data_IF_830702648522
#
_entry.id   IF_830702648522
#
_cell.length_a   1.000
_cell.length_b   1.000
_cell.length_c   1.000
_cell.angle_alpha   90.00
_cell.angle_beta   90.00
_cell.angle_gamma   90.00
#
_symmetry.space_group_name_H-M   'P 1'
#
loop_
_entity.id
_entity.type
_entity.pdbx_description
1 polymer ?
#
# COMPACT_ATOMS: atom_id res chain seq x y z
N UNK A 1 -0.77 25.83 14.34
CA UNK A 1 -1.88 26.04 15.27
C UNK A 1 -1.91 24.18 15.10
N UNK A 2 -2.53 23.26 16.39
CA UNK A 2 -2.63 22.09 16.44
C UNK A 2 -4.06 22.04 15.83
N UNK A 3 -4.34 20.60 15.61
CA UNK A 3 -5.69 20.33 15.29
C UNK A 3 -5.70 18.81 16.30
N UNK A 4 -6.54 18.39 16.82
CA UNK A 4 -7.61 19.14 18.20
C UNK A 4 -6.83 19.91 18.55
N UNK A 5 -7.55 21.02 19.14
CA UNK A 5 -7.09 22.01 20.30
C UNK A 5 -7.16 20.84 21.31
N UNK A 6 -6.47 21.39 22.60
CA UNK A 6 -6.44 20.66 24.03
C UNK A 6 -8.04 20.66 24.70
N UNK A 7 -8.83 21.30 24.53
CA UNK A 7 -9.64 20.64 24.61
C UNK A 7 -10.79 19.49 24.22
N UNK A 8 -10.57 19.64 22.42
CA UNK A 8 -11.73 18.61 21.86
C UNK A 8 -10.36 17.15 22.38
N UNK A 9 -9.32 17.25 21.86
CA UNK A 9 -8.37 16.11 22.77
C UNK A 9 -9.17 15.60 24.19
N UNK A 10 -9.51 16.36 25.08
CA UNK A 10 -9.62 15.63 25.96
C UNK A 10 -11.01 15.13 26.07
N UNK A 11 -11.97 16.13 25.53
CA UNK A 11 -13.14 15.33 24.84
C UNK A 11 -13.24 14.11 24.33
N UNK A 12 -12.39 13.69 23.35
CA UNK A 12 -12.21 12.23 23.01
C UNK A 12 -12.36 11.42 23.70
N UNK A 13 -10.84 11.79 24.39
CA UNK A 13 -10.46 10.56 25.40
C UNK A 13 -11.91 10.38 26.82
N UNK A 14 -12.91 11.46 27.01
CA UNK A 14 -13.85 11.37 27.76
C UNK A 14 -14.79 10.41 26.95
N UNK A 15 -15.01 10.43 25.82
CA UNK A 15 -15.55 9.15 24.95
C UNK A 15 -15.20 8.43 25.00
N UNK A 16 -14.26 8.15 25.49
CA UNK A 16 -13.51 6.50 25.18
C UNK A 16 -12.57 6.34 24.09
N UNK A 17 -12.25 7.17 23.91
CA UNK A 17 -11.13 7.01 22.82
C UNK A 17 -9.58 6.97 23.32
N UNK A 18 -8.80 6.24 23.06
CA UNK A 18 -7.89 5.71 23.73
C UNK A 18 -6.24 6.13 22.95
N UNK A 19 -6.71 6.51 21.48
CA UNK A 19 -5.76 6.42 20.39
C UNK A 19 -6.19 7.86 19.69
N UNK A 20 -5.56 8.72 20.22
CA UNK A 20 -6.08 10.36 19.71
C UNK A 20 -5.26 11.07 19.11
N UNK A 21 -5.44 11.30 17.37
CA UNK A 21 -4.47 12.32 16.55
C UNK A 21 -4.71 13.75 17.12
N UNK A 22 -3.46 13.55 17.20
CA UNK A 22 -3.19 15.58 17.12
C UNK A 22 -2.30 15.92 16.02
N UNK A 23 -2.44 17.03 15.05
CA UNK A 23 -1.85 17.22 13.62
C UNK A 23 -1.53 18.88 13.66
N UNK A 24 -0.15 18.70 12.83
CA UNK A 24 0.12 19.96 12.62
C UNK A 24 -0.12 20.30 11.55
N UNK A 25 -0.12 21.07 10.37
CA UNK A 25 0.17 21.80 9.21
C UNK A 25 1.12 22.86 8.62
N UNK A 26 2.06 22.77 7.84
CA UNK A 26 2.88 23.67 7.29
C UNK A 26 2.80 23.61 5.59
N UNK A 27 2.91 24.56 5.05
CA UNK A 27 3.36 24.32 3.54
C UNK A 27 4.23 23.51 3.06
N UNK A 28 4.55 23.03 1.76
CA UNK A 28 5.09 22.10 1.20
C UNK A 28 5.34 22.34 0.02
N UNK A 29 6.37 23.88 -0.30
CA UNK A 29 6.60 24.39 -1.26
C UNK A 29 8.12 24.20 -1.65
N UNK A 30 8.58 23.85 -1.09
CA UNK A 30 10.05 23.68 -0.83
C UNK A 30 10.57 21.80 -0.76
N UNK A 31 9.20 20.92 -0.50
CA UNK A 31 9.34 19.74 -0.04
C UNK A 31 9.12 18.95 -0.76
N UNK A 32 9.52 17.92 -1.05
CA UNK A 32 8.77 17.09 -1.62
C UNK A 32 8.35 15.40 -0.99
N UNK A 33 7.73 14.28 -1.23
CA UNK A 33 7.70 13.04 -0.19
C UNK A 33 9.07 12.37 -0.45
N UNK A 34 9.60 12.69 -1.73
CA UNK A 34 11.48 11.70 -1.37
C UNK A 34 12.15 12.52 -0.40
N UNK A 35 12.32 13.91 -0.61
CA UNK A 35 13.14 14.74 0.52
C UNK A 35 13.02 14.18 1.67
N UNK A 36 11.60 14.79 1.84
CA UNK A 36 11.44 14.12 3.17
C UNK A 36 11.38 12.80 3.76
N UNK A 37 11.12 11.58 2.93
CA UNK A 37 11.84 10.16 3.12
C UNK A 37 13.27 10.39 3.69
N UNK A 38 14.12 10.94 2.59
CA UNK A 38 15.56 11.26 3.23
C UNK A 38 16.05 12.08 4.29
N UNK A 39 15.15 13.39 4.66
CA UNK A 39 15.39 13.53 6.08
C UNK A 39 15.05 12.66 7.09
N UNK A 40 13.35 12.04 7.31
CA UNK A 40 12.98 11.56 8.29
C UNK A 40 13.07 10.14 8.14
N UNK A 41 13.34 9.48 7.48
CA UNK A 41 12.99 7.76 7.12
C UNK A 41 13.91 7.29 7.07
N UNK A 42 14.76 7.59 5.70
CA UNK A 42 16.13 7.05 5.31
C UNK A 42 17.04 6.72 6.75
N UNK A 43 17.88 5.36 6.91
CA UNK A 43 18.72 4.95 7.61
C UNK A 43 17.87 4.65 8.71
N UNK A 44 17.04 5.31 9.53
CA UNK A 44 15.60 4.96 10.67
C UNK A 44 14.80 3.50 10.13
N UNK A 45 15.24 2.17 9.56
CA UNK A 45 14.24 1.46 9.74
C UNK A 45 13.83 0.99 10.81
N UNK A 46 12.39 0.55 10.76
CA UNK A 46 11.36 0.38 9.76
C UNK A 46 10.89 1.43 9.48
N UNK A 47 10.26 1.33 8.27
CA UNK A 47 9.64 2.78 7.59
C UNK A 47 8.85 2.60 6.80
N UNK A 48 8.09 3.47 6.04
CA UNK A 48 7.94 3.41 4.90
C UNK A 48 7.27 4.65 4.11
N UNK A 49 7.39 4.32 2.24
CA UNK A 49 7.15 5.93 2.00
C UNK A 49 6.21 5.29 0.84
N UNK A 50 4.85 5.87 1.08
CA UNK A 50 3.88 5.93 -0.02
C UNK A 50 3.19 7.01 -0.88
N UNK A 51 4.00 6.97 -2.05
CA UNK A 51 3.12 8.30 -3.57
C UNK A 51 1.90 7.73 -4.32
N UNK A 52 1.59 8.87 -4.46
CA UNK A 52 0.59 8.44 -5.44
C UNK A 52 1.49 9.45 -6.48
N UNK A 53 1.78 8.76 -7.80
CA UNK A 53 2.44 9.99 -8.70
C UNK A 53 1.85 10.21 -10.02
N UNK A 54 0.87 9.27 -10.09
CA UNK A 54 -0.21 9.54 -11.67
C UNK A 54 -1.71 9.26 -11.17
N UNK A 55 -2.66 10.21 -11.50
CA UNK A 55 -4.03 9.93 -11.70
C UNK A 55 -4.94 11.35 -11.28
N UNK A 56 -4.04 12.56 -11.60
CA UNK A 56 -4.76 13.45 -11.14
C UNK A 56 -5.44 14.40 -10.06
N UNK A 57 -6.13 15.11 -9.73
CA UNK A 57 -6.94 15.24 -8.47
C UNK A 57 -7.03 14.57 -7.53
N UNK A 58 -7.84 13.60 -7.90
CA UNK A 58 -8.47 12.58 -7.28
C UNK A 58 -7.42 10.97 -6.83
N UNK A 59 -6.44 10.60 -7.42
CA UNK A 59 -5.78 9.52 -7.19
C UNK A 59 -4.47 10.01 -6.88
N UNK A 60 -3.96 10.76 -7.20
CA UNK A 60 -2.31 11.19 -7.05
C UNK A 60 -2.54 12.42 -6.16
N UNK A 61 -3.06 12.56 -5.01
CA UNK A 61 -3.16 13.82 -4.03
C UNK A 61 -2.43 13.66 -3.28
N UNK A 62 -2.37 12.40 -1.93
CA UNK A 62 -1.87 12.04 -1.14
C UNK A 62 -0.77 10.99 -1.01
N UNK A 63 0.51 11.52 -0.51
CA UNK A 63 1.36 10.67 -0.39
C UNK A 63 1.78 10.65 1.28
N UNK A 64 2.60 9.27 1.82
CA UNK A 64 2.46 8.88 3.26
C UNK A 64 4.15 8.80 3.62
N UNK A 65 4.64 9.17 4.55
CA UNK A 65 5.64 9.23 5.07
C UNK A 65 5.82 9.08 6.09
N UNK A 66 6.06 7.57 7.03
CA UNK A 66 5.68 7.39 8.27
C UNK A 66 7.45 5.94 8.84
N UNK A 67 8.16 6.25 10.09
CA UNK A 67 9.33 6.29 10.13
C UNK A 67 9.25 5.47 12.13
N UNK A 68 10.25 4.36 12.23
CA UNK A 68 10.75 4.75 13.89
C UNK A 68 8.82 4.05 14.38
N UNK A 69 8.23 3.26 14.67
CA UNK A 69 7.25 2.41 14.22
C UNK A 69 6.89 2.08 15.88
N UNK A 70 5.73 2.88 16.72
CA UNK A 70 5.78 1.78 18.05
C UNK A 70 5.87 0.63 18.24
N UNK A 71 4.72 -0.20 17.74
CA UNK A 71 5.66 -2.31 17.19
C UNK A 71 5.71 -2.15 15.75
N UNK A 72 6.66 -3.68 15.91
CA UNK A 72 6.18 -3.81 14.80
C UNK A 72 5.92 -5.48 14.68
N UNK A 73 4.85 -6.06 13.51
CA UNK A 73 4.52 -7.68 13.92
C UNK A 73 4.99 -8.27 12.95
N UNK A 74 5.21 -9.53 12.92
CA UNK A 74 5.30 -10.50 11.58
C UNK A 74 5.43 -11.63 12.04
N UNK A 75 4.54 -12.30 10.92
CA UNK A 75 4.26 -13.43 10.85
C UNK A 75 4.86 -14.69 10.02
N UNK A 76 5.12 -15.96 10.76
CA UNK A 76 5.53 -16.95 9.85
C UNK A 76 4.67 -17.94 10.28
N UNK A 77 3.99 -18.94 9.38
CA UNK A 77 3.09 -19.93 9.26
C UNK A 77 2.24 -19.73 10.30
N UNK A 78 2.02 -20.13 11.42
CA UNK A 78 0.92 -19.95 12.61
C UNK A 78 1.48 -18.72 14.02
N UNK A 79 2.57 -18.98 13.36
CA UNK A 79 3.59 -17.62 14.62
C UNK A 79 3.42 -16.58 14.35
N UNK A 80 2.86 -15.40 15.26
CA UNK A 80 3.08 -13.80 14.99
C UNK A 80 3.79 -13.65 16.03
N UNK A 81 4.92 -12.75 15.66
CA UNK A 81 5.60 -11.65 16.50
C UNK A 81 5.47 -10.18 16.33
N UNK A 82 5.04 -9.83 17.90
CA UNK A 82 5.03 -8.26 18.11
C UNK A 82 6.40 -7.88 18.78
N UNK A 83 7.21 -6.73 18.22
CA UNK A 83 8.20 -5.78 18.95
C UNK A 83 7.72 -4.63 19.12
N UNK A 84 7.74 -3.91 20.18
CA UNK A 84 7.75 -2.56 20.51
C UNK A 84 9.29 -1.78 20.44
N UNK A 85 9.02 -0.52 20.12
CA UNK A 85 10.05 0.15 20.28
C UNK A 85 10.91 0.30 21.23
N UNK A 86 11.00 -0.06 22.70
CA UNK A 86 11.36 0.01 23.85
C UNK A 86 12.53 -1.41 23.79
N UNK A 87 11.88 -2.54 22.87
CA UNK A 87 12.26 -3.89 22.80
C UNK A 87 11.59 -4.66 23.65
N UNK A 88 10.36 -4.92 24.14
CA UNK A 88 9.41 -5.71 25.12
C UNK A 88 8.99 -6.48 23.51
N UNK A 89 8.35 -7.82 23.99
CA UNK A 89 8.19 -8.53 22.74
C UNK A 89 7.18 -9.53 23.26
N UNK A 90 6.05 -9.75 22.64
CA UNK A 90 5.37 -11.02 22.85
C UNK A 90 5.08 -11.40 21.52
N UNK A 91 4.29 -12.87 21.52
CA UNK A 91 4.02 -13.75 20.53
C UNK A 91 2.57 -14.49 20.87
N UNK A 92 1.80 -14.59 19.54
CA UNK A 92 0.36 -15.18 19.49
C UNK A 92 0.67 -16.10 18.26
N UNK A 93 0.75 -17.48 19.08
CA UNK A 93 0.52 -18.80 18.17
C UNK A 93 -0.87 -18.97 18.16
N UNK A 94 -1.28 -19.36 16.91
CA UNK A 94 -2.48 -19.58 15.86
C UNK A 94 -2.51 -18.80 14.65
N UNK A 95 -3.76 -18.48 14.13
CA UNK A 95 -3.94 -17.78 12.86
C UNK A 95 -3.32 -16.38 13.21
N UNK A 96 -2.21 -15.89 12.22
CA UNK A 96 -1.69 -14.54 12.61
C UNK A 96 -2.70 -13.58 12.26
N UNK A 97 -3.64 -13.70 11.61
CA UNK A 97 -5.32 -12.53 11.69
C UNK A 97 -5.36 -12.06 12.88
N UNK A 98 -5.60 -13.26 13.66
CA UNK A 98 -6.52 -13.46 14.73
C UNK A 98 -5.44 -12.76 15.83
N UNK A 99 -4.12 -13.05 15.41
CA UNK A 99 -2.78 -12.44 16.36
C UNK A 99 -3.05 -11.10 16.18
N UNK A 100 -2.98 -10.56 14.44
CA UNK A 100 -3.09 -8.79 14.41
C UNK A 100 -4.25 -8.64 14.90
N UNK A 101 -5.15 -8.80 14.90
CA UNK A 101 -6.98 -8.51 15.67
C UNK A 101 -6.55 -8.21 17.22
N UNK A 102 -5.68 -9.50 18.04
CA UNK A 102 -5.40 -9.08 18.88
C UNK A 102 -4.35 -8.07 19.07
N UNK A 103 -3.66 -7.80 19.13
CA UNK A 103 -2.84 -6.40 18.73
C UNK A 103 -3.50 -5.31 18.34
N UNK A 104 -4.29 -5.37 18.03
CA UNK A 104 -5.13 -4.01 17.85
C UNK A 104 -6.31 -3.56 18.57
N UNK A 105 -6.61 -4.66 18.81
CA UNK A 105 -7.99 -5.05 19.78
C UNK A 105 -7.98 -3.42 20.84
N UNK A 106 -6.79 -3.21 21.56
CA UNK A 106 -6.51 -2.13 22.79
C UNK A 106 -6.58 -0.63 22.48
N UNK A 107 -6.81 -0.55 21.04
CA UNK A 107 -6.87 0.53 20.28
C UNK A 107 -8.36 1.11 20.16
N UNK A 108 -8.53 2.28 20.32
CA UNK A 108 -9.81 2.68 19.99
C UNK A 108 -9.39 4.29 19.65
N UNK A 109 -9.55 4.58 17.81
CA UNK A 109 -9.06 5.94 17.45
C UNK A 109 -10.08 6.51 17.68
N UNK A 110 -10.01 7.78 17.56
CA UNK A 110 -10.72 8.92 17.82
C UNK A 110 -10.85 9.50 15.97
N UNK A 111 -12.23 9.18 15.60
CA UNK A 111 -12.47 9.65 14.55
C UNK A 111 -12.64 11.42 14.57
N UNK A 112 -11.54 12.07 13.90
CA UNK A 112 -11.84 13.59 14.46
C UNK A 112 -12.30 14.37 13.03
N UNK A 113 -12.86 15.46 12.82
CA UNK A 113 -13.16 15.69 11.30
C UNK A 113 -12.30 16.84 11.02
N UNK A 114 -11.71 16.82 9.96
CA UNK A 114 -11.17 17.86 8.84
C UNK A 114 -9.64 17.67 9.33
N UNK A 115 -9.59 16.21 9.80
CA UNK A 115 -8.05 15.77 9.66
C UNK A 115 -7.99 14.80 7.96
N UNK A 116 -6.31 14.90 7.33
CA UNK A 116 -6.32 14.19 5.90
C UNK A 116 -6.67 12.69 6.29
N UNK A 117 -7.00 11.67 5.51
CA UNK A 117 -7.49 10.28 5.52
C UNK A 117 -5.69 9.81 6.54
N UNK A 118 -6.29 9.29 7.87
CA UNK A 118 -5.44 8.43 8.42
C UNK A 118 -5.54 6.97 8.64
N UNK A 119 -4.36 6.65 8.45
CA UNK A 119 -4.21 5.24 8.72
C UNK A 119 -2.58 5.18 9.59
N UNK A 120 -2.57 4.05 10.18
CA UNK A 120 -1.62 4.11 11.23
C UNK A 120 -0.52 2.46 11.11
N UNK A 121 -1.41 1.66 10.51
CA UNK A 121 -0.78 0.35 10.68
C UNK A 121 -0.48 0.30 9.02
N UNK A 122 0.68 0.07 8.47
CA UNK A 122 1.55 0.11 7.17
C UNK A 122 1.90 -1.37 7.38
N UNK A 123 2.30 -2.16 6.20
CA UNK A 123 2.87 -3.35 6.35
C UNK A 123 2.62 -3.73 4.80
N UNK A 124 2.85 -5.17 5.11
CA UNK A 124 2.98 -6.05 3.60
C UNK A 124 2.07 -7.37 3.83
N UNK A 125 1.48 -8.27 2.67
CA UNK A 125 1.18 -9.35 3.69
C UNK A 125 2.23 -10.52 1.88
N UNK A 126 2.48 -11.52 2.72
CA UNK A 126 2.99 -12.38 1.49
C UNK A 126 2.03 -13.30 0.90
N UNK A 127 1.99 -14.05 -0.59
CA UNK A 127 1.65 -14.57 -1.18
C UNK A 127 0.81 -15.73 -0.16
N UNK A 128 1.94 -16.64 0.55
CA UNK A 128 1.65 -17.38 1.26
C UNK A 128 0.50 -17.73 2.82
N UNK A 129 -0.03 -16.20 2.73
CA UNK A 129 -0.98 -15.98 3.63
C UNK A 129 -2.37 -16.37 3.25
N UNK A 130 -2.45 -17.22 2.01
CA UNK A 130 -3.65 -18.10 1.78
C UNK A 130 -3.97 -19.28 2.68
N UNK A 131 -2.40 -19.54 3.24
CA UNK A 131 -2.80 -21.03 4.67
C UNK A 131 -3.06 -20.42 5.80
N UNK A 132 -4.12 -19.46 5.88
CA UNK A 132 -4.49 -18.98 6.80
C UNK A 132 -5.87 -18.55 6.74
N UNK A 133 -6.27 -18.50 5.68
CA UNK A 133 -7.30 -18.63 5.07
C UNK A 133 -7.98 -19.86 4.73
N UNK A 134 -7.41 -20.43 3.33
CA UNK A 134 -7.42 -21.52 2.99
C UNK A 134 -6.70 -22.89 3.32
N UNK A 135 -7.50 -24.06 4.39
CA UNK A 135 -6.77 -25.25 4.45
C UNK A 135 -5.97 -26.03 3.41
N UNK A 136 -6.93 -26.25 2.73
CA UNK A 136 -6.37 -26.97 1.66
C UNK A 136 -5.73 -26.83 0.38
N UNK A 137 -4.86 -25.65 0.59
CA UNK A 137 -3.53 -25.13 -0.17
C UNK A 137 -2.56 -26.23 0.08
N UNK A 138 -1.85 -26.79 -0.47
CA UNK A 138 -0.50 -27.27 0.19
C UNK A 138 0.26 -26.66 0.88
N UNK A 139 0.91 -26.59 1.57
CA UNK A 139 2.02 -25.92 2.38
C UNK A 139 3.32 -26.66 1.33
N UNK A 140 4.20 -25.11 0.70
CA UNK A 140 5.62 -25.75 0.26
C UNK A 140 6.41 -25.43 1.39
N UNK A 141 7.45 -26.51 1.14
CA UNK A 141 8.59 -26.25 1.82
C UNK A 141 9.19 -24.54 1.67
N UNK A 142 9.33 -23.78 3.24
CA UNK A 142 9.67 -22.35 2.95
C UNK A 142 11.11 -22.45 2.82
N UNK A 143 11.34 -21.03 2.07
CA UNK A 143 12.99 -20.75 2.20
C UNK A 143 13.20 -20.13 3.11
N UNK A 144 14.51 -20.69 3.92
CA UNK A 144 14.64 -19.68 5.23
C UNK A 144 15.20 -18.31 5.09
N UNK A 145 15.15 -18.22 3.61
CA UNK A 145 15.69 -16.96 3.44
C UNK A 145 14.43 -15.95 2.58
N UNK A 146 13.32 -16.69 2.67
CA UNK A 146 12.16 -15.45 2.35
C UNK A 146 12.10 -14.81 3.14
N UNK A 147 11.36 -13.73 2.96
CA UNK A 147 10.45 -12.72 3.97
C UNK A 147 9.69 -13.14 4.82
N UNK A 148 9.45 -12.57 5.91
CA UNK A 148 7.86 -12.86 6.47
C UNK A 148 6.67 -13.55 5.54
N UNK A 149 5.56 -14.14 6.20
CA UNK A 149 4.66 -14.29 4.96
C UNK A 149 3.86 -13.25 5.87
N UNK A 150 3.79 -11.99 6.56
CA UNK A 150 3.07 -11.08 6.93
C UNK A 150 4.33 -9.70 7.92
N UNK A 151 3.99 -8.77 7.63
CA UNK A 151 4.88 -7.54 8.63
C UNK A 151 3.99 -6.74 8.42
N UNK A 152 3.72 -5.94 9.41
CA UNK A 152 3.08 -4.90 10.34
C UNK A 152 3.67 -4.01 10.79
N UNK A 153 3.75 -2.67 10.70
CA UNK A 153 4.38 -1.40 11.38
C UNK A 153 3.35 -0.47 11.85
N UNK A 154 3.09 -0.17 13.08
CA UNK A 154 1.85 0.36 14.19
C UNK A 154 2.69 1.97 14.22
N UNK A 155 2.36 3.06 13.61
CA UNK A 155 3.17 4.03 13.83
C UNK A 155 2.33 5.32 14.27
N UNK A 156 3.22 5.73 15.76
CA UNK A 156 2.47 6.43 16.29
C UNK A 156 2.85 8.20 15.37
N UNK A 157 3.51 8.43 14.88
CA UNK A 157 3.85 9.52 14.25
C UNK A 157 3.73 9.47 12.44
N UNK A 158 3.22 10.50 11.62
CA UNK A 158 3.28 10.08 9.88
C UNK A 158 3.11 11.69 9.65
N UNK A 159 3.51 11.70 8.45
CA UNK A 159 3.77 12.60 7.85
C UNK A 159 2.95 12.49 6.53
N UNK A 160 1.73 13.39 5.96
CA UNK A 160 1.04 13.23 4.92
C UNK A 160 0.83 14.22 3.96
N UNK A 161 1.30 14.27 3.01
CA UNK A 161 1.71 15.52 2.05
C UNK A 161 0.12 15.47 1.26
N UNK A 162 -0.22 16.33 1.38
CA UNK A 162 -1.94 17.20 0.40
C UNK A 162 -0.96 18.21 -0.92
N UNK A 163 -0.81 16.79 -1.81
CA UNK A 163 -0.26 17.39 -3.14
C UNK A 163 -1.33 18.90 -3.84
N UNK A 164 -2.36 18.64 -4.02
CA UNK A 164 -3.46 19.91 -4.13
C UNK A 164 -3.08 21.14 -3.66
N UNK A 165 -2.99 20.86 -2.42
CA UNK A 165 -3.33 22.14 -1.35
C UNK A 165 -1.79 22.08 -1.12
N UNK A 166 -0.79 21.74 -1.27
CA UNK A 166 0.90 22.02 -1.39
C UNK A 166 0.98 21.69 0.28
N UNK A 167 0.64 21.03 0.88
CA UNK A 167 0.91 21.22 2.42
C UNK A 167 0.91 19.75 2.96
N UNK A 168 2.23 20.19 4.03
CA UNK A 168 2.36 19.06 4.90
C UNK A 168 1.90 18.81 6.03
N UNK A 169 1.24 17.62 6.41
CA UNK A 169 0.47 17.55 7.63
C UNK A 169 1.58 16.39 8.62
N UNK A 170 2.10 16.82 10.08
CA UNK A 170 2.57 15.72 10.75
C UNK A 170 1.39 15.30 11.67
N UNK A 171 0.86 14.05 12.07
CA UNK A 171 -0.24 13.50 12.80
C UNK A 171 0.85 12.78 13.53
N UNK A 172 0.36 13.21 14.95
CA UNK A 172 1.04 12.22 15.79
C UNK A 172 -0.26 11.17 16.98
N UNK A 173 -0.25 10.51 17.58
CA UNK A 173 -1.41 10.32 18.07
C UNK A 173 -0.83 10.01 19.98
N UNK A 174 -1.66 10.41 20.75
CA UNK A 174 -1.55 9.91 22.21
C UNK A 174 -2.14 9.37 22.23
N UNK A 175 -1.24 7.78 22.78
CA UNK A 175 -1.74 6.48 23.38
C UNK A 175 -2.05 6.16 25.00
N UNK A 176 -3.43 6.19 24.91
CA UNK A 176 -3.72 6.39 26.33
C UNK A 176 -4.08 4.45 26.62
N UNK A 177 -3.79 3.63 25.66
CA UNK A 177 -4.12 2.48 26.05
C UNK A 177 -3.60 1.62 26.82
N UNK A 178 -2.24 2.54 27.15
CA UNK A 178 -1.59 1.62 28.44
C UNK A 178 -1.81 2.10 29.76
N UNK A 179 -2.78 2.99 29.85
CA UNK A 179 -2.98 3.35 31.21
C UNK A 179 -2.98 5.26 31.48
N UNK A 180 -1.74 5.88 30.59
CA UNK A 180 -1.09 7.22 30.81
C UNK A 180 -2.34 7.98 31.12
N UNK A 181 -2.01 8.89 31.71
CA UNK A 181 -3.29 10.16 31.78
C UNK A 181 -3.51 11.00 30.19
N UNK A 182 -4.31 12.10 30.40
CA UNK A 182 -4.57 12.38 29.18
C UNK A 182 -3.44 13.50 28.86
N UNK A 183 -3.01 14.07 29.86
CA UNK A 183 -1.89 15.14 29.66
C UNK A 183 -0.36 14.29 29.21
N UNK A 184 -0.26 13.42 29.47
CA UNK A 184 1.16 12.99 29.35
C UNK A 184 1.13 11.93 27.97
N UNK A 185 -0.66 11.86 27.64
CA UNK A 185 -0.55 11.22 26.07
C UNK A 185 -0.50 12.71 25.23
N UNK A 186 -0.78 13.79 25.18
CA UNK A 186 -1.19 15.03 25.02
C UNK A 186 0.38 15.59 24.63
N UNK A 187 1.25 15.68 25.66
CA UNK A 187 2.42 15.73 25.59
C UNK A 187 3.57 15.03 24.84
N UNK A 188 3.28 13.81 24.65
CA UNK A 188 4.11 12.39 23.80
C UNK A 188 3.79 13.13 22.50
N UNK A 189 2.40 13.12 22.44
CA UNK A 189 1.87 13.55 20.50
C UNK A 189 2.89 14.93 20.19
N UNK A 190 2.42 15.59 21.16
CA UNK A 190 3.44 17.00 20.82
C UNK A 190 4.70 16.87 20.56
N UNK A 191 5.56 16.53 21.87
CA UNK A 191 6.96 15.80 21.23
C UNK A 191 7.54 14.95 20.07
N UNK A 192 6.59 14.27 19.48
CA UNK A 192 6.69 12.95 18.61
C UNK A 192 6.58 14.41 16.94
N UNK A 193 4.85 15.13 17.37
CA UNK A 193 5.26 16.01 16.38
C UNK A 193 6.21 17.20 16.00
N UNK A 194 6.96 17.53 17.06
CA UNK A 194 8.05 18.21 17.33
C UNK A 194 9.45 17.45 17.04
N UNK A 195 9.67 16.25 17.21
CA UNK A 195 10.26 15.92 16.73
C UNK A 195 10.84 15.23 15.10
N UNK A 196 9.26 15.14 14.05
CA UNK A 196 8.81 14.90 12.93
C UNK A 196 8.85 16.57 12.20
N UNK A 197 8.77 17.58 12.97
CA UNK A 197 9.64 18.59 12.32
C UNK A 197 11.17 19.27 12.51
N UNK A 198 11.71 18.79 13.35
CA UNK A 198 12.69 18.81 13.76
C UNK A 198 13.80 18.45 12.66
N UNK A 199 13.40 17.34 12.41
CA UNK A 199 14.23 16.35 11.22
C UNK A 199 13.67 17.16 9.94
N UNK A 200 12.58 17.44 9.85
CA UNK A 200 12.01 18.27 8.03
C UNK A 200 12.75 19.44 8.30
N UNK A 201 13.67 20.35 9.43
CA UNK A 201 13.97 21.41 9.14
C UNK A 201 15.57 21.27 9.18
N UNK A 202 15.96 19.84 9.45
CA UNK A 202 17.38 19.40 8.69
C UNK A 202 18.22 19.88 7.68
N UNK A 203 19.24 20.05 6.70
CA UNK A 203 19.32 20.43 5.60
C UNK A 203 18.97 18.95 4.90
N UNK A 204 18.70 19.17 3.74
CA UNK A 204 18.61 17.59 3.23
C UNK A 204 20.44 17.09 3.24
N UNK A 205 20.56 15.50 3.03
CA UNK A 205 21.81 14.84 3.47
C UNK A 205 22.26 14.59 1.48
N UNK A 206 23.54 15.05 1.79
CA UNK A 206 24.07 14.98 -0.21
C UNK A 206 23.67 13.31 -0.82
N UNK A 207 23.00 14.01 -1.51
CA UNK A 207 22.29 12.72 -2.37
C UNK A 207 22.90 12.82 -3.49
N UNK A 208 23.30 11.77 -3.86
CA UNK A 208 24.04 11.53 -5.62
C UNK A 208 22.93 12.43 -6.47
N UNK A 209 22.57 12.63 -7.87
CA UNK A 209 21.61 12.75 -8.49
C UNK A 209 21.92 11.50 -9.61
N UNK A 210 20.44 11.19 -9.82
CA UNK A 210 19.93 9.70 -10.56
C UNK A 210 20.87 9.81 -11.97
N UNK A 211 21.71 8.93 -12.34
CA UNK A 211 22.05 9.04 -13.38
C UNK A 211 20.87 7.62 -14.27
N UNK A 212 20.40 8.51 -15.32
CA UNK A 212 19.54 8.31 -16.10
C UNK A 212 19.70 7.65 -17.26
N UNK A 213 19.90 6.92 -17.82
CA UNK A 213 20.04 6.10 -18.95
C UNK A 213 19.02 5.44 -19.84
N UNK A 214 17.64 5.84 -20.88
CA UNK A 214 16.76 5.51 -20.83
C UNK A 214 17.07 4.29 -21.85
N UNK A 215 18.43 4.07 -22.55
CA UNK A 215 18.99 3.41 -23.71
C UNK A 215 20.27 2.61 -23.05
N UNK A 216 20.44 2.37 -22.31
CA UNK A 216 21.50 1.07 -21.34
C UNK A 216 21.48 0.16 -22.20
N UNK A 217 22.30 -0.14 -22.89
CA UNK A 217 22.54 -1.48 -23.65
C UNK A 217 23.10 -2.42 -22.88
N UNK A 218 23.18 -2.58 -21.44
CA UNK A 218 23.63 -3.42 -20.38
C UNK A 218 22.64 -3.79 -19.55
N UNK A 219 22.18 -4.87 -19.77
CA UNK A 219 21.42 -5.61 -18.86
C UNK A 219 21.94 -6.01 -17.81
N UNK A 220 21.33 -5.96 -17.03
CA UNK A 220 22.26 -7.43 -15.64
C UNK A 220 21.94 -8.18 -16.32
N UNK A 221 23.18 -9.19 -15.39
CA UNK A 221 22.77 -10.81 -15.66
C UNK A 221 21.57 -11.54 -14.57
N UNK A 222 20.61 -11.84 -14.98
CA UNK A 222 19.16 -12.27 -14.44
C UNK A 222 19.00 -13.53 -14.88
N UNK A 223 18.75 -14.25 -13.62
CA UNK A 223 18.57 -15.58 -13.34
C UNK A 223 16.95 -15.68 -13.11
N UNK A 224 16.62 -17.37 -13.62
CA UNK A 224 15.31 -17.38 -13.31
C UNK A 224 15.31 -18.66 -12.35
N UNK A 225 14.07 -18.53 -11.22
CA UNK A 225 13.63 -19.92 -11.07
C UNK A 225 13.06 -20.87 -11.62
N UNK A 226 12.67 -20.66 -12.85
CA UNK A 226 11.90 -21.24 -13.78
C UNK A 226 12.85 -21.10 -14.97
N UNK A 227 13.03 -22.85 -16.18
CA UNK A 227 13.84 -22.53 -16.81
C UNK A 227 12.61 -21.99 -18.34
N UNK A 228 12.75 -21.88 -19.58
CA UNK A 228 11.76 -21.30 -20.59
C UNK A 228 10.80 -22.47 -21.05
N UNK A 229 11.25 -23.79 -20.98
CA UNK A 229 10.36 -24.75 -21.46
C UNK A 229 9.45 -25.29 -20.81
N UNK A 230 9.95 -24.98 -19.28
CA UNK A 230 9.02 -25.59 -17.94
C UNK A 230 8.00 -24.63 -17.31
N UNK A 231 8.51 -23.21 -17.93
CA UNK A 231 7.15 -22.51 -18.14
C UNK A 231 5.83 -22.22 -18.91
N UNK A 232 6.28 -22.41 -20.39
CA UNK A 232 5.54 -22.55 -21.27
C UNK A 232 5.00 -23.84 -21.46
N UNK A 233 5.11 -25.28 -20.65
CA UNK A 233 4.56 -26.48 -20.23
C UNK A 233 3.57 -25.90 -19.34
N UNK A 234 3.89 -25.38 -18.01
CA UNK A 234 3.21 -25.18 -17.55
C UNK A 234 2.00 -23.98 -17.90
N UNK A 235 2.30 -23.48 -18.87
CA UNK A 235 1.08 -22.52 -19.84
C UNK A 235 -0.17 -23.24 -20.67
N UNK A 236 0.98 -24.17 -21.01
CA UNK A 236 -0.25 -25.99 -21.78
C UNK A 236 -0.58 -26.47 -20.65
N UNK A 237 -0.50 -27.04 -19.23
CA UNK A 237 -1.36 -27.20 -19.05
C UNK A 237 -1.81 -26.60 -18.12
N UNK A 238 -2.34 -25.32 -17.88
CA UNK A 238 -3.01 -24.36 -17.11
C UNK A 238 -4.12 -24.20 -18.45
N UNK A 239 -4.25 -24.35 -19.48
CA UNK A 239 -4.98 -23.95 -21.00
C UNK A 239 -5.48 -25.31 -20.74
N UNK A 240 -5.47 -26.63 -20.63
CA UNK A 240 -6.19 -27.61 -20.71
C UNK A 240 -7.19 -27.51 -19.50
N UNK A 241 -6.39 -27.84 -18.30
CA UNK A 241 -7.51 -27.30 -16.80
C UNK A 241 -8.71 -26.25 -16.49
N UNK A 242 -8.06 -24.45 -18.06
CA UNK A 242 -9.46 -24.41 -18.20
C UNK A 242 -10.30 -24.80 -19.21
N UNK A 243 -9.45 -25.63 -20.36
CA UNK A 243 -10.49 -25.94 -21.24
C UNK A 243 -11.51 -27.01 -20.42
N UNK A 244 -10.73 -27.49 -19.53
CA UNK A 244 -11.24 -28.91 -18.91
C UNK A 244 -12.84 -28.04 -17.87
N UNK A 245 -12.59 -27.05 -17.54
CA UNK A 245 -13.91 -26.34 -16.66
C UNK A 245 -12.95 -26.55 -14.66
N UNK A 246 -11.92 -27.03 -14.74
CA UNK A 246 -11.32 -26.73 -13.25
C UNK A 246 -10.55 -25.78 -12.91
N UNK A 247 -10.69 -24.28 -13.89
CA UNK A 247 -10.61 -22.98 -13.49
C UNK A 247 -10.77 -21.62 -14.53
N UNK A 248 -11.22 -20.53 -14.29
CA UNK A 248 -11.72 -19.45 -15.57
C UNK A 248 -10.28 -18.71 -15.89
N UNK A 249 -9.61 -18.67 -14.81
CA UNK A 249 -8.52 -18.18 -14.67
C UNK A 249 -7.19 -18.69 -14.03
N UNK A 250 -6.11 -18.63 -14.66
CA UNK A 250 -4.89 -18.97 -13.86
C UNK A 250 -3.76 -18.10 -14.17
N UNK A 251 -3.01 -17.62 -13.19
CA UNK A 251 -1.75 -16.69 -13.67
C UNK A 251 -0.28 -17.57 -13.02
N UNK A 252 0.31 -17.58 -14.00
CA UNK A 252 1.28 -18.40 -13.48
C UNK A 252 3.02 -17.53 -13.49
N UNK A 253 3.12 -17.77 -12.26
CA UNK A 253 4.58 -16.95 -12.16
C UNK A 253 6.03 -17.46 -11.59
N UNK A 254 6.69 -16.35 -12.09
CA UNK A 254 8.46 -16.87 -11.91
C UNK A 254 9.03 -15.77 -11.41
N UNK A 255 10.18 -16.17 -9.95
CA UNK A 255 11.23 -15.22 -9.67
C UNK A 255 12.42 -15.08 -10.61
N UNK A 256 12.69 -13.59 -10.77
CA UNK A 256 14.06 -12.97 -11.44
C UNK A 256 14.87 -12.47 -10.48
N UNK A 257 16.03 -13.12 -10.13
CA UNK A 257 17.24 -12.36 -9.50
C UNK A 257 17.97 -11.76 -10.77
N UNK A 258 18.29 -10.48 -9.83
CA UNK A 258 19.65 -9.90 -10.65
C UNK A 258 20.45 -9.23 -9.05
N UNK A 259 22.05 -9.48 -9.44
CA UNK A 259 22.28 -8.77 -8.82
C UNK A 259 22.40 -7.21 -9.18
N UNK A 260 22.17 -5.99 -8.42
CA UNK A 260 22.56 -4.64 -8.19
C UNK A 260 23.32 -4.02 -7.93
N UNK A 261 24.56 -3.09 -8.09
CA UNK A 261 24.96 -2.05 -7.56
C UNK A 261 24.28 -1.14 -6.32
N UNK A 262 22.85 -0.55 -7.30
CA UNK A 262 22.53 0.37 -6.62
C UNK A 262 21.98 0.38 -5.29
N UNK A 263 21.79 1.85 -4.30
CA UNK A 263 20.45 0.85 -3.21
C UNK A 263 19.12 1.16 -3.42
N UNK A 264 18.75 0.46 -2.45
CA UNK A 264 17.06 0.63 -2.77
C UNK A 264 16.22 1.42 -3.20
N UNK A 265 16.69 2.42 -2.36
CA UNK A 265 16.53 3.97 -2.33
C UNK A 265 16.51 4.67 -4.27
N UNK A 266 17.80 4.23 -4.85
CA UNK A 266 17.95 4.30 -6.07
C UNK A 266 17.14 3.52 -7.08
N UNK A 267 17.36 2.83 -6.42
CA UNK A 267 16.09 1.61 -7.22
C UNK A 267 14.39 2.39 -7.24
N UNK A 268 14.10 2.67 -6.15
CA UNK A 268 12.89 3.20 -5.66
C UNK A 268 12.83 4.29 -6.88
N UNK A 269 13.96 5.28 -6.41
CA UNK A 269 14.20 6.55 -7.64
C UNK A 269 13.78 6.26 -8.96
N UNK A 270 14.74 4.93 -9.46
CA UNK A 270 14.37 4.39 -10.63
C UNK A 270 13.07 4.14 -11.15
N UNK A 271 12.71 3.16 -10.51
CA UNK A 271 11.16 2.78 -11.02
C UNK A 271 10.09 4.01 -10.80
N UNK A 272 10.51 5.24 -10.11
CA UNK A 272 9.35 6.36 -10.09
C UNK A 272 9.66 7.01 -10.96
N UNK A 273 10.76 6.91 -11.70
CA UNK A 273 10.46 7.44 -13.48
C UNK A 273 10.83 6.39 -14.82
N UNK A 274 10.65 5.45 -14.50
CA UNK A 274 10.34 4.51 -15.41
C UNK A 274 8.92 3.84 -15.62
N UNK A 275 8.57 4.10 -14.61
CA UNK A 275 6.63 3.21 -14.34
C UNK A 275 6.40 4.37 -13.53
N UNK A 276 6.05 5.54 -13.28
CA UNK A 276 4.98 6.42 -12.38
C UNK A 276 3.77 5.22 -12.01
N UNK A 277 2.79 5.41 -11.09
CA UNK A 277 2.02 4.39 -10.91
C UNK A 277 0.87 5.49 -9.75
N UNK A 278 -0.19 5.24 -9.53
CA UNK A 278 -1.36 5.77 -8.37
C UNK A 278 -0.42 4.89 -6.97
N UNK A 279 0.17 3.87 -7.18
CA UNK A 279 0.57 2.96 -5.87
C UNK A 279 1.64 2.99 -5.82
N UNK A 280 2.49 3.69 -5.72
CA UNK A 280 4.30 3.43 -5.69
C UNK A 280 4.69 3.56 -3.91
N UNK A 281 5.34 2.39 -3.70
CA UNK A 281 5.52 2.17 -2.25
C UNK A 281 6.98 1.78 -2.10
N UNK A 282 7.72 2.08 -1.18
CA UNK A 282 8.64 1.80 -0.88
C UNK A 282 8.67 1.42 1.17
N UNK A 283 8.97 -0.12 1.37
CA UNK A 283 9.21 -0.07 2.58
C UNK A 283 10.57 -0.81 3.27
N UNK A 284 10.94 -0.09 3.92
CA UNK A 284 12.35 -0.43 4.91
C UNK A 284 12.18 -1.26 5.86
N UNK A 285 12.01 -2.90 5.72
CA UNK A 285 12.21 -3.56 7.01
C UNK A 285 13.44 -3.58 7.57
N UNK A 286 14.29 -2.90 7.17
CA UNK A 286 15.88 -2.99 8.00
C UNK A 286 16.55 -4.05 6.43
N UNK A 287 16.34 -5.52 7.31
CA UNK A 287 17.33 -6.19 6.73
C UNK A 287 17.07 -6.20 5.29
N UNK A 288 15.60 -5.93 4.77
CA UNK A 288 15.32 -6.18 3.25
C UNK A 288 14.21 -4.92 3.35
N UNK A 289 14.21 -4.82 1.56
CA UNK A 289 12.98 -3.52 1.00
C UNK A 289 12.20 -4.17 0.18
N UNK A 290 11.09 -3.90 0.09
CA UNK A 290 9.86 -3.65 -0.53
C UNK A 290 9.68 -2.37 -1.55
N UNK A 291 10.00 -2.42 -2.63
CA UNK A 291 9.69 -1.82 -3.76
C UNK A 291 8.33 -2.01 -4.95
N UNK A 292 7.56 -0.80 -4.91
CA UNK A 292 6.75 -1.67 -5.91
C UNK A 292 5.75 -0.25 -6.77
N UNK A 293 5.29 -0.31 -7.78
CA UNK A 293 4.95 0.54 -8.58
C UNK A 293 3.51 -0.24 -9.37
N UNK A 294 2.41 -0.16 -8.21
CA UNK A 294 1.05 -0.85 -8.53
C UNK A 294 0.26 -0.22 -9.35
N UNK A 295 -0.76 0.02 -10.71
CA UNK A 295 -1.47 0.60 -11.50
C UNK A 295 -2.76 0.46 -10.32
N UNK A 296 -2.99 -0.37 -10.01
CA UNK A 296 -4.45 -0.78 -9.08
C UNK A 296 -4.39 -1.36 -7.68
N UNK A 297 -5.51 -1.20 -6.90
CA UNK A 297 -6.37 -1.60 -6.00
C UNK A 297 -6.71 -2.64 -5.26
N UNK A 298 -5.76 -3.57 -4.66
CA UNK A 298 -7.31 -4.67 -4.39
C UNK A 298 -8.20 -4.60 -4.28
N UNK A 299 -8.02 -3.78 -2.43
CA UNK A 299 -9.45 -3.70 -2.23
C UNK A 299 -9.36 -2.11 -1.19
N UNK A 300 -10.37 -1.62 -1.17
CA UNK A 300 -10.05 -0.01 -0.76
C UNK A 300 -11.37 -0.28 0.25
N UNK A 301 -11.64 -0.10 1.64
CA UNK A 301 -12.51 0.10 2.58
C UNK A 301 -12.84 1.10 3.61
N UNK A 302 -13.55 1.92 3.81
CA UNK A 302 -13.71 3.06 3.71
C UNK A 302 -14.80 3.20 4.72
N UNK A 303 -14.79 4.26 6.17
CA UNK A 303 -15.77 4.16 7.23
C UNK A 303 -16.41 5.60 6.36
N UNK A 304 -18.28 5.06 6.47
CA UNK A 304 -19.29 5.60 6.18
C UNK A 304 -19.93 5.66 7.09
N UNK A 305 -21.22 7.09 7.40
CA UNK A 305 -22.03 7.26 8.02
C UNK A 305 -23.34 5.73 8.63
N UNK A 306 -23.17 4.48 7.69
CA UNK A 306 -23.45 4.04 7.78
C UNK A 306 -23.20 2.02 7.49
N UNK A 307 -21.50 2.64 7.91
CA UNK A 307 -20.45 1.10 7.90
C UNK A 307 -19.56 1.13 7.41
N UNK A 308 -18.94 0.23 6.73
CA UNK A 308 -17.60 0.34 6.03
C UNK A 308 -18.33 0.29 4.68
N UNK A 309 -17.77 1.02 4.14
CA UNK A 309 -17.76 0.86 2.14
C UNK A 309 -16.47 0.06 1.78
N UNK A 310 -16.55 -0.84 1.22
CA UNK A 310 -15.59 -1.73 0.70
C UNK A 310 -16.06 -1.41 -1.25
N UNK A 311 -14.94 -1.31 -1.83
CA UNK A 311 -15.04 -1.43 -3.51
C UNK A 311 -13.36 -2.11 -3.92
N UNK A 312 -13.77 -2.72 -4.92
CA UNK A 312 -13.46 -3.26 -5.85
C UNK A 312 -13.31 -2.43 -7.11
N UNK A 313 -11.80 -2.46 -7.82
CA UNK A 313 -11.71 -1.65 -8.89
C UNK A 313 -11.04 -2.22 -10.00
N UNK A 314 -11.64 -3.44 -10.94
CA UNK A 314 -11.12 -4.48 -11.96
C UNK A 314 -10.73 -3.90 -13.02
N UNK A 315 -9.43 -3.67 -13.15
CA UNK A 315 -8.61 -3.95 -14.70
C UNK A 315 -8.31 -4.34 -15.46
N UNK A 316 -9.03 -4.56 -17.00
CA UNK A 316 -8.86 -5.60 -17.90
C UNK A 316 -9.01 -4.57 -19.48
N UNK A 317 -8.51 -5.62 -20.43
CA UNK A 317 -8.05 -4.91 -21.67
C UNK A 317 -6.76 -3.65 -21.38
N UNK A 318 -6.30 -3.65 -22.68
CA UNK A 318 -5.15 -2.41 -22.92
C UNK A 318 -4.93 -2.44 -24.49
N UNK A 319 -4.94 -1.18 -24.38
CA UNK A 319 -4.44 -0.36 -26.09
C UNK A 319 -3.25 0.65 -25.39
N UNK A 320 -2.30 0.47 -26.58
CA UNK A 320 -1.50 1.78 -26.36
C UNK A 320 -2.06 3.02 -26.31
N UNK A 321 -1.48 4.11 -25.72
CA UNK A 321 -1.64 5.48 -26.32
C UNK A 321 -1.57 5.89 -28.37
N UNK A 322 -2.50 6.41 -28.34
CA UNK A 322 -2.85 6.94 -30.06
C UNK A 322 -1.28 8.23 -29.98
N UNK A 323 -1.03 8.18 -30.91
CA UNK A 323 0.08 9.22 -31.06
C UNK A 323 -0.55 10.38 -31.15
N UNK A 324 -1.82 10.83 -31.75
CA UNK A 324 -2.42 12.12 -31.39
C UNK A 324 -4.24 11.46 -30.91
N UNK A 325 -5.24 12.50 -30.75
CA UNK A 325 -6.79 12.43 -30.17
C UNK A 325 -7.02 11.81 -31.14
N UNK A 326 -7.17 11.81 -32.36
CA UNK A 326 -8.10 10.94 -32.84
C UNK A 326 -7.67 9.61 -32.99
N UNK A 327 -6.33 9.09 -33.34
CA UNK A 327 -5.96 7.76 -33.12
C UNK A 327 -5.92 7.43 -31.88
N UNK A 328 -5.95 7.58 -30.49
CA UNK A 328 -6.67 7.34 -29.17
C UNK A 328 -7.93 7.28 -29.16
N UNK A 329 -8.42 7.94 -29.82
CA UNK A 329 -10.07 7.45 -29.95
C UNK A 329 -10.73 6.48 -30.65
N UNK A 330 -10.10 5.92 -31.89
CA UNK A 330 -9.73 4.78 -32.69
C UNK A 330 -9.36 3.84 -31.84
N UNK A 331 -8.43 3.73 -31.11
CA UNK A 331 -7.94 2.69 -30.06
C UNK A 331 -8.73 2.42 -28.79
N UNK A 332 -9.81 3.20 -28.34
CA UNK A 332 -10.70 3.19 -27.34
C UNK A 332 -11.70 2.18 -27.59
N UNK A 333 -12.43 2.72 -29.31
CA UNK A 333 -13.63 2.25 -29.89
C UNK A 333 -13.22 0.86 -29.95
N UNK A 334 -11.97 0.20 -30.53
CA UNK A 334 -11.60 -1.20 -30.83
C UNK A 334 -11.66 -2.09 -29.71
N UNK A 335 -10.79 -1.20 -28.05
CA UNK A 335 -11.09 -1.76 -27.04
C UNK A 335 -12.01 -1.98 -26.83
N UNK A 336 -13.11 -1.36 -26.46
CA UNK A 336 -14.66 -1.52 -26.17
C UNK A 336 -15.46 -2.20 -26.63
N UNK A 337 -15.19 -2.36 -28.29
CA UNK A 337 -15.79 -3.20 -29.45
C UNK A 337 -14.86 -5.11 -28.88
N UNK A 338 -13.73 -5.24 -28.32
CA UNK A 338 -13.21 -6.24 -28.50
C UNK A 338 -13.78 -7.21 -27.39
N UNK A 339 -14.41 -8.52 -28.46
CA UNK A 339 -15.43 -9.49 -27.42
C UNK A 339 -14.64 -10.12 -26.31
N UNK A 340 -13.12 -10.64 -26.31
CA UNK A 340 -12.24 -11.40 -26.12
C UNK A 340 -11.80 -10.46 -24.67
N UNK A 341 -11.70 -8.88 -24.77
CA UNK A 341 -11.49 -7.91 -23.70
C UNK A 341 -12.65 -7.99 -22.79
N UNK A 342 -13.85 -7.29 -23.30
CA UNK A 342 -15.20 -7.82 -22.85
C UNK A 342 -15.45 -8.61 -21.47
N UNK A 343 -15.63 -9.67 -21.82
CA UNK A 343 -15.71 -11.14 -21.61
C UNK A 343 -14.51 -11.51 -20.74
N UNK A 344 -13.16 -10.86 -20.35
CA UNK A 344 -12.13 -10.61 -19.68
C UNK A 344 -12.78 -10.36 -18.58
N UNK A 345 -13.24 -8.74 -18.86
CA UNK A 345 -13.49 -7.81 -18.32
C UNK A 345 -14.84 -7.97 -16.95
N UNK A 346 -15.90 -8.53 -18.06
CA UNK A 346 -17.09 -9.08 -16.78
C UNK A 346 -16.63 -10.24 -16.27
N UNK A 347 -15.45 -10.94 -16.59
CA UNK A 347 -15.40 -12.31 -15.72
C UNK A 347 -14.96 -11.30 -14.42
N UNK A 348 -14.13 -10.61 -14.42
CA UNK A 348 -13.57 -10.23 -12.85
C UNK A 348 -14.10 -8.56 -12.82
N UNK A 349 -15.63 -8.38 -12.84
CA UNK A 349 -16.47 -7.40 -11.93
C UNK A 349 -16.90 -8.53 -11.47
N UNK A 350 -17.74 -9.77 -12.07
CA UNK A 350 -18.22 -10.83 -11.49
C UNK A 350 -17.52 -11.72 -10.44
N UNK A 351 -16.90 -11.36 -10.38
CA UNK A 351 -15.53 -11.96 -9.48
C UNK A 351 -15.28 -11.29 -8.59
N UNK A 352 -15.45 -9.75 -8.37
CA UNK A 352 -15.85 -8.53 -7.37
C UNK A 352 -16.57 -8.59 -6.95
N UNK A 353 -17.82 -8.71 -7.46
CA UNK A 353 -19.54 -8.73 -6.98
C UNK A 353 -19.32 -9.99 -5.95
N UNK A 354 -19.13 -11.15 -6.42
CA UNK A 354 -18.83 -11.91 -5.52
C UNK A 354 -18.22 -12.02 -4.26
N UNK A 355 -17.11 -11.83 -3.88
CA UNK A 355 -16.06 -11.53 -3.13
C UNK A 355 -16.85 -10.87 -2.08
N UNK A 356 -17.06 -9.46 -2.60
CA UNK A 356 -17.54 -8.17 -2.07
C UNK A 356 -19.06 -9.04 -1.19
N UNK A 357 -19.79 -9.94 -2.02
CA UNK A 357 -20.92 -10.21 -1.60
C UNK A 357 -21.15 -11.12 -0.30
N UNK A 358 -20.27 -12.01 -0.40
CA UNK A 358 -19.20 -12.76 1.21
C UNK A 358 -19.52 -12.20 2.59
N UNK A 359 -19.04 -10.74 2.23
CA UNK A 359 -18.98 -9.52 3.48
C UNK A 359 -19.47 -8.81 3.52
N UNK A 360 -20.44 -7.99 2.20
CA UNK A 360 -21.27 -7.06 2.27
C UNK A 360 -22.72 -7.61 2.91
N UNK A 361 -23.18 -6.34 3.00
CA UNK A 361 -25.09 -6.74 3.28
C UNK A 361 -25.45 -7.25 1.72
N UNK A 362 -26.35 -8.04 2.34
CA UNK A 362 -27.58 -8.68 0.71
C UNK A 362 -27.91 -7.85 0.23
N UNK A 363 -27.28 -7.60 -0.96
CA UNK A 363 -27.97 -6.72 -1.78
C UNK A 363 -27.47 -5.75 -2.24
N UNK A 364 -26.33 -5.20 -1.06
CA UNK A 364 -25.85 -3.78 -1.16
C UNK A 364 -24.92 -3.65 -2.50
N UNK A 365 -24.31 -4.95 -3.05
CA UNK A 365 -22.94 -4.87 -4.19
C UNK A 365 -23.52 -4.41 -5.36
N UNK A 366 -23.12 -3.47 -5.73
CA UNK A 366 -23.50 -2.42 -7.34
C UNK A 366 -22.41 -2.47 -8.14
N UNK A 367 -22.77 -2.29 -9.43
CA UNK A 367 -21.43 -1.79 -10.41
C UNK A 367 -21.95 -0.41 -10.59
N UNK A 368 -21.10 0.32 -9.90
CA UNK A 368 -21.22 1.94 -10.62
C UNK A 368 -20.30 2.26 -11.78
N UNK A 369 -19.62 2.10 -12.37
CA UNK A 369 -19.04 2.57 -13.33
C UNK A 369 -18.31 1.38 -13.93
N UNK A 370 -19.39 1.14 -15.25
CA UNK A 370 -18.88 -0.31 -15.97
C UNK A 370 -18.37 0.17 -17.22
N UNK A 371 -17.11 -0.71 -17.41
CA UNK A 371 -16.46 -0.72 -18.59
C UNK A 371 -15.76 1.15 -19.42
N UNK A 372 -15.66 1.59 -18.06
CA UNK A 372 -15.24 3.02 -19.07
C UNK A 372 -13.60 2.69 -19.15
N UNK A 373 -13.32 3.97 -19.89
CA UNK A 373 -12.07 4.01 -20.31
C UNK A 373 -11.32 4.98 -19.32
N UNK A 374 -10.10 4.52 -19.19
CA UNK A 374 -8.99 4.80 -18.09
C UNK A 374 -7.92 5.22 -19.07
N UNK A 375 -7.23 6.26 -19.31
CA UNK A 375 -6.24 6.65 -19.96
C UNK A 375 -5.22 6.69 -19.01
N UNK A 376 -4.14 6.23 -19.31
CA UNK A 376 -2.81 6.46 -18.28
C UNK A 376 -1.55 6.83 -19.40
N UNK A 377 -0.34 7.39 -18.76
CA UNK A 377 0.95 7.29 -19.73
C UNK A 377 0.92 6.90 -20.78
N UNK A 378 1.11 5.94 -21.06
CA UNK A 378 1.54 4.52 -22.00
C UNK A 378 0.24 4.06 -22.71
N UNK A 379 -0.68 3.87 -21.95
CA UNK A 379 -1.80 2.44 -22.56
C UNK A 379 -2.83 3.19 -22.31
N UNK A 380 -4.11 2.67 -22.27
CA UNK A 380 -5.46 2.65 -21.91
C UNK A 380 -6.41 1.86 -21.45
N UNK A 381 -7.16 1.40 -20.43
CA UNK A 381 -7.37 0.54 -19.95
C UNK A 381 -9.16 0.40 -19.84
N UNK A 382 -9.95 -0.62 -19.68
CA UNK A 382 -11.58 -0.89 -19.57
C UNK A 382 -11.11 -0.81 -17.85
N UNK A 383 -11.64 -0.38 -16.91
CA UNK A 383 -11.60 -0.36 -15.82
C UNK A 383 -13.18 0.00 -15.49
N UNK A 384 -13.93 -0.91 -14.08
CA UNK A 384 -15.17 -0.39 -13.39
C UNK A 384 -14.88 -0.33 -12.04
N UNK A 385 -15.97 -0.44 -11.38
CA UNK A 385 -15.94 0.35 -9.73
C UNK A 385 -17.44 -0.70 -9.24
N UNK A 386 -17.16 -1.59 -8.63
CA UNK A 386 -17.79 -2.29 -7.93
C UNK A 386 -17.63 -1.83 -6.39
#
# INVERSE_FOLDING_TARGET
MFSPDRAAFQKAADSGANLIPLAQSWPADLETPLTTWIKVGAGRPPGVLLESVEGGETLGRWSVIACDPLWTASARGDRLTRRWRDGASDVHQGNPFDGLRHCLSPYRCANLPGLPPLGQLYGMWGYELIHWIESTVPIHPQDDTAPADGIWMLMDGILIFDQVKRLITAVAYGDLSGGCDVEDAWQSALARIADLRRRMDAPLPAVAPLQWSPNADVLPDVSSNRNRSDFEAAVESAREHIAAGDVFQLVLSQRLEASVPQSPLELYRSLRMVNPSPYMAFFDFGDWQLIGSSPEVMVQAEPAADGIHASLRPIAGTRPRGRNPLEDRELEVELLADPKERAEHVMLVDLGRNDLGRVCQPGSVTVKDLMVIERYSHVMHIVSQV
#
